data_IF_698136923961
#
_entry.id   IF_698136923961
#
_cell.length_a   1.000
_cell.length_b   1.000
_cell.length_c   1.000
_cell.angle_alpha   90.00
_cell.angle_beta   90.00
_cell.angle_gamma   90.00
#
_symmetry.space_group_name_H-M   'P 1'
#
loop_
_entity.id
_entity.type
_entity.pdbx_description
1 polymer ?
#
# COMPACT_ATOMS: atom_id res chain seq x y z
N UNK A 1 -19.41 15.08 9.52
CA UNK A 1 -17.77 15.20 9.86
C UNK A 1 -17.10 15.09 8.09
N UNK A 2 -15.72 15.53 7.72
CA UNK A 2 -15.20 15.11 6.69
C UNK A 2 -13.65 14.43 7.06
N UNK A 3 -13.79 13.10 6.74
CA UNK A 3 -12.49 12.62 6.62
C UNK A 3 -11.30 12.39 5.37
N UNK A 4 -10.23 12.75 5.11
CA UNK A 4 -9.31 12.68 4.44
C UNK A 4 -8.55 11.81 4.52
N UNK A 5 -7.98 10.76 3.61
CA UNK A 5 -6.95 9.59 3.68
C UNK A 5 -6.03 9.57 2.55
N UNK A 6 -5.04 9.82 3.44
CA UNK A 6 -3.60 9.67 2.51
C UNK A 6 -3.21 8.11 2.76
N UNK A 7 -3.02 6.76 1.69
CA UNK A 7 -2.47 5.89 1.55
C UNK A 7 -2.88 5.26 0.86
N UNK A 8 -2.01 3.77 0.34
CA UNK A 8 -1.97 3.64 -0.52
C UNK A 8 -3.57 2.45 -0.83
N UNK A 9 -4.15 2.04 -1.74
CA UNK A 9 -5.51 1.96 -1.48
C UNK A 9 -6.81 1.94 -0.51
N UNK A 10 -6.77 3.58 -0.31
CA UNK A 10 -7.07 4.02 0.23
C UNK A 10 -8.63 3.75 0.95
N UNK A 11 -9.65 3.77 -0.56
CA UNK A 11 -10.75 3.71 -0.74
C UNK A 11 -10.98 2.05 -0.52
N UNK A 12 -9.91 1.34 -0.10
CA UNK A 12 -10.73 -0.45 0.88
C UNK A 12 -10.67 -0.46 2.11
N UNK A 13 -10.35 0.86 2.70
CA UNK A 13 -11.32 0.96 4.10
C UNK A 13 -12.65 1.38 3.84
N UNK A 14 -13.40 2.03 3.24
CA UNK A 14 -14.22 2.32 3.47
C UNK A 14 -15.26 1.59 2.32
N UNK A 15 -14.85 0.97 1.41
CA UNK A 15 -15.75 0.61 0.14
C UNK A 15 -16.40 -0.86 0.59
N UNK A 16 -17.52 -0.94 0.63
CA UNK A 16 -18.83 -1.57 1.33
C UNK A 16 -18.73 -1.75 2.86
N UNK A 17 -18.06 -0.42 3.38
CA UNK A 17 -17.96 -0.72 4.95
C UNK A 17 -18.89 0.45 4.74
N UNK A 18 -18.80 1.90 5.03
CA UNK A 18 -18.92 2.63 4.84
C UNK A 18 -20.35 3.52 4.90
N UNK A 19 -21.46 3.37 6.24
CA UNK A 19 -22.80 4.07 5.34
C UNK A 19 -23.04 5.43 5.39
N UNK A 20 -24.02 5.22 4.58
CA UNK A 20 -24.08 6.57 4.26
C UNK A 20 -24.96 7.51 5.27
N UNK A 21 -25.88 6.90 6.18
CA UNK A 21 -26.87 8.04 6.98
C UNK A 21 -26.04 8.26 7.95
N UNK A 22 -24.72 8.13 8.18
CA UNK A 22 -23.52 8.52 9.38
C UNK A 22 -23.42 10.41 9.25
N UNK A 23 -23.76 10.54 8.43
CA UNK A 23 -23.13 11.78 7.90
C UNK A 23 -21.67 12.47 7.73
N UNK A 24 -20.78 11.61 7.40
CA UNK A 24 -19.39 11.18 7.12
C UNK A 24 -19.43 11.69 5.58
N UNK A 25 -17.98 12.73 5.22
CA UNK A 25 -17.79 12.58 4.14
C UNK A 25 -16.34 12.20 3.80
N UNK A 26 -16.50 11.28 3.35
CA UNK A 26 -14.80 10.40 2.91
C UNK A 26 -14.23 11.16 1.22
N UNK A 27 -12.94 11.46 1.10
CA UNK A 27 -11.74 11.50 0.36
C UNK A 27 -10.78 10.82 0.33
N UNK A 28 -9.84 10.14 -0.62
CA UNK A 28 -9.48 8.78 -0.89
C UNK A 28 -8.23 9.31 -1.48
N UNK A 29 -6.95 9.43 -1.36
CA UNK A 29 -5.77 9.33 -2.14
C UNK A 29 -5.72 8.30 -3.41
N UNK A 30 -6.45 7.35 -3.09
CA UNK A 30 -6.38 6.29 -4.21
C UNK A 30 -7.53 5.41 -3.75
N UNK A 31 -8.40 4.67 -4.87
CA UNK A 31 -9.25 3.66 -5.13
C UNK A 31 -8.80 2.57 -4.10
N UNK A 32 -9.59 1.12 -4.16
CA UNK A 32 -9.18 0.24 -3.18
C UNK A 32 -8.06 -0.62 -4.09
N UNK A 33 -7.61 -0.40 -4.97
CA UNK A 33 -6.61 -0.97 -5.99
C UNK A 33 -5.68 -0.46 -5.98
N UNK A 34 -5.12 0.90 -6.17
CA UNK A 34 -4.19 1.42 -7.14
C UNK A 34 -3.18 1.79 -5.62
N UNK A 35 -1.79 2.40 -5.90
CA UNK A 35 -0.84 2.95 -4.89
C UNK A 35 -1.46 4.55 -4.98
N UNK A 36 -0.83 5.02 -3.40
CA UNK A 36 -0.79 6.46 -3.52
C UNK A 36 0.58 6.85 -3.89
N UNK A 37 0.99 8.30 -3.63
CA UNK A 37 2.37 8.63 -4.29
C UNK A 37 2.97 9.64 -3.78
N UNK A 38 3.62 9.61 -3.16
CA UNK A 38 4.87 10.79 -2.48
C UNK A 38 4.84 11.62 -4.31
N UNK A 39 5.44 13.58 -3.56
CA UNK A 39 6.04 14.34 -4.52
C UNK A 39 6.70 15.62 -3.48
N UNK A 40 7.33 15.87 -4.25
CA UNK A 40 8.74 16.79 -3.67
C UNK A 40 9.90 15.63 -3.27
N UNK A 41 10.20 14.58 -4.10
CA UNK A 41 11.48 13.90 -3.63
C UNK A 41 12.28 14.27 -4.36
N UNK A 42 13.89 13.83 -4.14
CA UNK A 42 14.69 13.83 -4.78
C UNK A 42 15.11 13.54 -5.72
N UNK A 43 15.51 14.47 -6.81
CA UNK A 43 15.60 13.77 -8.50
C UNK A 43 14.46 13.68 -8.77
N UNK A 44 13.28 14.50 -8.19
CA UNK A 44 11.99 14.29 -9.42
C UNK A 44 11.47 15.94 -9.78
N UNK A 45 11.03 15.98 -10.35
CA UNK A 45 10.45 17.80 -10.26
C UNK A 45 9.16 18.40 -10.35
N UNK A 46 8.87 19.29 -8.94
CA UNK A 46 10.12 19.97 -8.46
C UNK A 46 10.51 19.44 -6.89
N UNK A 47 11.91 19.82 -7.38
CA UNK A 47 12.85 18.72 -6.34
C UNK A 47 12.81 19.56 -5.64
N UNK A 48 13.06 19.12 -3.84
CA UNK A 48 13.47 19.49 -2.39
C UNK A 48 14.29 19.92 -2.36
N UNK A 49 14.83 20.96 -1.54
CA UNK A 49 16.29 21.58 -1.42
C UNK A 49 17.65 20.31 -1.28
N UNK A 50 18.56 19.95 -2.04
CA UNK A 50 19.81 19.09 -1.95
C UNK A 50 19.96 18.82 -0.84
N UNK A 51 19.59 19.17 0.56
CA UNK A 51 20.39 18.73 1.53
C UNK A 51 19.16 17.85 2.16
N UNK A 52 17.56 17.37 1.64
CA UNK A 52 17.01 16.68 1.48
C UNK A 52 16.90 15.52 0.85
N UNK A 53 17.09 14.08 1.67
CA UNK A 53 16.90 12.87 0.58
C UNK A 53 15.87 11.82 0.66
N UNK A 54 14.44 13.09 1.27
CA UNK A 54 13.78 12.13 1.53
C UNK A 54 12.31 13.25 0.67
N UNK A 55 11.23 12.67 0.57
CA UNK A 55 10.25 13.01 -0.49
C UNK A 55 9.93 14.11 1.27
N UNK A 56 9.33 15.47 0.85
CA UNK A 56 8.72 16.01 1.48
C UNK A 56 7.20 16.52 1.80
N UNK A 57 6.39 15.41 0.66
CA UNK A 57 4.63 16.02 1.09
C UNK A 57 4.25 14.31 0.27
N UNK A 58 3.02 14.00 0.45
CA UNK A 58 2.47 13.34 -0.84
C UNK A 58 1.42 13.90 -1.75
N UNK A 59 0.99 13.57 -2.38
CA UNK A 59 0.55 14.43 -3.37
C UNK A 59 -0.89 14.82 -3.22
N UNK A 60 -1.69 13.67 -2.98
CA UNK A 60 -2.86 13.70 -2.93
C UNK A 60 -2.93 14.90 -1.26
N UNK A 61 -2.01 14.92 -0.22
CA UNK A 61 -1.71 15.60 0.77
C UNK A 61 -1.22 17.01 0.54
N UNK A 62 -0.42 17.08 -0.21
CA UNK A 62 -0.18 18.11 -0.55
C UNK A 62 -1.12 19.13 -0.98
N UNK A 63 -1.80 18.43 -2.38
CA UNK A 63 -2.63 19.32 -3.15
C UNK A 63 -3.80 19.87 -2.70
N UNK A 64 -4.23 19.05 -1.89
CA UNK A 64 -5.74 19.60 -1.07
C UNK A 64 -5.41 20.77 0.11
N UNK A 65 -4.00 20.73 0.56
CA UNK A 65 -3.40 21.22 1.78
C UNK A 65 -3.02 22.76 0.75
N UNK A 66 -2.23 22.81 -0.20
CA UNK A 66 -2.33 24.04 -0.75
C UNK A 66 -3.28 24.89 -1.31
N UNK A 67 -4.10 23.61 -2.18
CA UNK A 67 -5.41 24.24 -2.32
C UNK A 67 -5.98 25.05 -1.15
N UNK A 68 -6.02 24.61 -0.34
CA UNK A 68 -6.82 25.27 0.87
C UNK A 68 -6.03 26.65 2.27
N UNK A 69 -5.13 26.61 1.11
CA UNK A 69 -3.97 27.92 1.65
C UNK A 69 -4.36 28.80 0.68
N UNK A 70 -4.57 28.71 -0.85
CA UNK A 70 -4.39 29.58 -1.56
C UNK A 70 -6.08 30.19 -2.15
N UNK A 71 -6.72 29.44 -1.85
CA UNK A 71 -8.13 30.01 -1.49
C UNK A 71 -8.95 30.79 -0.61
N UNK A 72 -9.88 31.10 -0.85
CA UNK A 72 -11.01 31.34 0.66
C UNK A 72 -11.46 30.68 0.81
N UNK A 73 -11.82 29.94 2.09
CA UNK A 73 -12.72 28.80 2.34
C UNK A 73 -14.13 29.07 2.68
N UNK A 74 -14.02 30.17 2.69
CA UNK A 74 -15.68 30.83 3.24
C UNK A 74 -16.94 30.90 1.68
N UNK A 75 -15.89 30.34 0.83
CA UNK A 75 -16.27 30.64 -1.03
C UNK A 75 -16.09 29.38 -1.46
N UNK A 76 -14.72 28.79 -1.45
CA UNK A 76 -14.99 27.12 -1.72
C UNK A 76 -15.43 26.70 -0.81
N UNK A 77 -16.16 25.71 -1.80
CA UNK A 77 -16.94 24.68 -1.44
C UNK A 77 -16.13 23.19 -1.18
N UNK A 78 -15.81 21.97 0.06
CA UNK A 78 -15.62 20.87 -0.39
C UNK A 78 -15.39 19.87 -1.91
N UNK A 79 -16.60 19.82 -2.13
CA UNK A 79 -16.73 19.60 -3.93
C UNK A 79 -16.31 20.65 -4.52
N UNK A 80 -15.74 21.78 -4.85
CA UNK A 80 -14.72 22.85 -5.52
C UNK A 80 -13.50 22.13 -5.34
N UNK A 81 -13.07 21.93 -3.51
CA UNK A 81 -11.70 21.86 -3.80
C UNK A 81 -11.54 20.39 -4.36
N UNK A 82 -12.18 19.32 -4.36
CA UNK A 82 -12.36 18.02 -5.13
C UNK A 82 -11.82 17.98 -6.31
N UNK A 83 -13.15 18.58 -7.22
CA UNK A 83 -12.89 18.90 -8.75
C UNK A 83 -11.78 19.48 -8.98
N UNK A 84 -10.98 20.55 -7.98
CA UNK A 84 -9.82 21.42 -8.48
C UNK A 84 -8.60 20.68 -8.13
N UNK A 85 -8.37 20.29 -7.09
CA UNK A 85 -7.70 19.30 -6.25
C UNK A 85 -7.32 17.91 -7.71
N UNK A 86 -8.18 17.21 -7.64
CA UNK A 86 -8.10 15.77 -8.41
C UNK A 86 -8.91 15.29 -9.49
N UNK A 87 -8.92 16.48 -10.30
CA UNK A 87 -9.46 16.23 -11.57
C UNK A 87 -8.14 16.63 -12.58
N UNK A 88 -7.53 17.48 -12.61
CA UNK A 88 -6.20 17.46 -13.42
C UNK A 88 -5.26 16.44 -13.38
N UNK A 89 -4.71 16.11 -11.74
CA UNK A 89 -3.87 15.42 -10.95
C UNK A 89 -5.07 14.21 -11.08
N UNK A 90 -4.67 12.89 -11.84
CA UNK A 90 -5.86 11.37 -11.65
C UNK A 90 -5.17 10.98 -10.61
N UNK A 91 -5.68 11.80 -9.42
CA UNK A 91 -5.77 10.62 -8.43
C UNK A 91 -6.88 9.97 -8.04
N UNK A 92 -7.18 8.84 -8.05
CA UNK A 92 -8.59 8.80 -8.64
C UNK A 92 -9.48 8.12 -7.50
N UNK A 93 -10.54 8.02 -7.48
CA UNK A 93 -11.63 8.25 -6.90
C UNK A 93 -12.02 7.22 -6.29
N UNK A 94 -12.23 7.70 -4.48
CA UNK A 94 -13.54 7.19 -3.92
C UNK A 94 -14.48 8.17 -3.18
N UNK A 95 -15.43 8.35 -4.01
CA UNK A 95 -16.78 9.12 -3.30
C UNK A 95 -17.66 7.78 -2.25
N UNK A 96 -17.90 8.53 -1.42
CA UNK A 96 -19.25 7.37 -1.19
C UNK A 96 -19.78 7.43 -2.36
N UNK A 97 -20.37 5.88 -2.29
CA UNK A 97 -21.00 5.76 -3.27
C UNK A 97 -22.33 6.32 -4.47
N UNK A 98 -22.12 7.18 -5.34
CA UNK A 98 -22.94 7.26 -6.54
C UNK A 98 -22.77 6.62 -7.56
N UNK A 99 -23.65 5.54 -7.87
CA UNK A 99 -24.06 4.78 -9.43
C UNK A 99 -23.98 5.37 -10.30
N UNK A 100 -24.58 6.80 -10.59
CA UNK A 100 -24.29 7.87 -11.91
C UNK A 100 -22.83 7.92 -11.88
N UNK A 101 -21.64 7.19 -11.58
CA UNK A 101 -20.29 8.26 -12.02
C UNK A 101 -19.48 6.77 -12.48
N UNK A 102 -20.23 5.93 -12.97
CA UNK A 102 -19.50 5.00 -13.47
C UNK A 102 -19.01 4.99 -14.73
N UNK A 103 -17.64 5.55 -14.98
CA UNK A 103 -16.93 5.77 -16.32
C UNK A 103 -15.58 5.05 -16.42
N UNK A 104 -15.55 3.67 -16.41
CA UNK A 104 -14.29 3.09 -16.40
C UNK A 104 -13.77 1.98 -17.83
N UNK A 105 -13.57 3.15 -18.16
CA UNK A 105 -12.19 2.92 -19.48
C UNK A 105 -11.02 2.00 -18.92
N UNK A 106 -10.83 0.68 -18.87
CA UNK A 106 -9.86 0.41 -18.64
C UNK A 106 -8.74 0.99 -19.24
N UNK A 107 -7.77 1.35 -18.72
CA UNK A 107 -6.26 1.87 -19.04
C UNK A 107 -5.18 1.02 -18.31
N UNK A 108 -5.02 -0.26 -18.61
CA UNK A 108 -4.05 -0.95 -18.61
C UNK A 108 -2.68 -0.40 -18.85
N UNK A 109 -2.02 0.28 -18.48
CA UNK A 109 -0.61 0.73 -18.67
C UNK A 109 -0.68 2.33 -18.40
N UNK A 110 -0.11 2.47 -17.25
CA UNK A 110 -0.27 3.73 -16.70
C UNK A 110 1.00 3.98 -15.93
N UNK A 111 2.34 4.60 -16.71
CA UNK A 111 3.48 5.13 -15.72
C UNK A 111 2.85 6.53 -15.02
N UNK A 112 2.75 6.13 -13.59
CA UNK A 112 2.45 7.05 -12.58
C UNK A 112 2.47 8.60 -12.80
N UNK A 113 2.17 9.23 -11.74
CA UNK A 113 2.02 10.81 -12.40
C UNK A 113 3.51 11.21 -12.56
N UNK A 114 3.26 12.11 -13.37
CA UNK A 114 5.16 12.95 -13.50
C UNK A 114 5.65 13.56 -12.27
N UNK A 115 6.72 13.35 -11.74
CA UNK A 115 7.75 13.52 -10.82
C UNK A 115 6.66 13.18 -9.49
N UNK A 116 6.14 11.90 -9.33
CA UNK A 116 5.85 11.45 -8.41
C UNK A 116 6.57 10.24 -8.12
N UNK A 117 6.87 9.59 -7.07
CA UNK A 117 7.24 8.17 -5.99
C UNK A 117 6.45 7.52 -5.72
N UNK A 118 5.98 6.12 -5.98
CA UNK A 118 5.48 4.81 -5.40
C UNK A 118 5.37 5.08 -4.07
N UNK A 119 4.69 4.94 -2.99
CA UNK A 119 4.60 5.34 -1.44
C UNK A 119 5.07 4.02 -1.37
N UNK A 120 5.64 2.49 -1.53
CA UNK A 120 6.03 1.65 -1.24
C UNK A 120 7.39 1.62 -2.07
N UNK A 121 8.23 2.11 -2.94
CA UNK A 121 9.53 2.73 -3.31
C UNK A 121 10.26 3.92 -2.57
N UNK A 122 9.48 4.83 -2.12
CA UNK A 122 9.90 6.32 -1.04
C UNK A 122 10.96 5.68 -0.26
N UNK A 123 10.80 4.29 0.34
CA UNK A 123 11.88 3.98 1.74
C UNK A 123 13.05 3.59 1.08
N UNK A 124 13.09 2.65 -0.11
CA UNK A 124 14.06 2.34 -0.75
C UNK A 124 14.93 3.59 -1.39
N UNK A 125 13.81 4.46 -2.43
CA UNK A 125 14.85 5.57 -2.66
C UNK A 125 15.48 6.34 -1.82
N UNK A 126 15.05 6.78 -0.21
CA UNK A 126 15.35 7.23 0.76
C UNK A 126 17.00 6.38 1.50
N UNK A 127 16.61 5.36 0.82
CA UNK A 127 18.17 4.21 1.86
C UNK A 127 19.24 4.70 0.65
N UNK A 128 18.79 4.21 -0.36
CA UNK A 128 19.80 4.75 -1.46
C UNK A 128 20.26 6.40 -1.76
N UNK A 129 19.34 7.33 -1.58
CA UNK A 129 19.93 8.47 -1.44
C UNK A 129 20.74 9.00 -0.36
N UNK A 130 20.45 7.93 0.90
CA UNK A 130 21.69 7.95 1.90
C UNK A 130 23.06 7.44 1.35
N UNK A 131 22.63 6.67 1.05
CA UNK A 131 23.66 5.43 0.51
C UNK A 131 25.04 6.20 -0.49
N UNK A 132 23.75 7.19 -1.63
CA UNK A 132 25.33 7.54 -2.56
C UNK A 132 25.63 8.93 -2.16
N UNK A 133 25.08 10.15 -0.81
CA UNK A 133 26.06 10.76 -0.26
C UNK A 133 27.26 10.20 1.05
N UNK A 134 27.22 9.05 1.02
CA UNK A 134 28.20 8.50 2.17
C UNK A 134 29.55 8.27 1.31
N UNK A 135 30.55 8.75 2.17
CA UNK A 135 32.05 8.51 1.21
C UNK A 135 32.57 7.25 1.06
N UNK A 136 33.27 6.85 0.04
CA UNK A 136 33.66 6.34 -0.63
C UNK A 136 34.32 5.17 0.43
N UNK A 137 34.14 3.86 0.44
CA UNK A 137 34.75 2.91 1.40
C UNK A 137 34.72 2.90 3.19
N UNK A 138 33.98 4.13 3.26
CA UNK A 138 33.52 3.97 4.84
C UNK A 138 32.35 2.74 5.29
N UNK A 139 32.76 2.77 6.73
CA UNK A 139 32.22 2.03 7.32
C UNK A 139 30.89 1.67 7.67
N UNK A 140 30.00 3.10 7.50
CA UNK A 140 28.88 3.74 7.43
C UNK A 140 28.78 3.15 6.08
N UNK A 141 29.00 3.27 5.05
CA UNK A 141 28.49 2.87 3.64
C UNK A 141 28.09 1.52 3.26
N UNK A 142 29.34 0.75 4.04
CA UNK A 142 29.32 -0.39 3.91
C UNK A 142 27.89 -0.67 4.73
N UNK A 143 27.66 -0.40 5.98
CA UNK A 143 26.68 -0.73 6.82
C UNK A 143 25.22 -0.20 6.04
N UNK A 144 24.79 0.76 5.46
CA UNK A 144 24.12 1.44 4.67
C UNK A 144 23.48 0.27 3.25
N UNK A 145 24.43 0.33 2.93
CA UNK A 145 24.33 -0.98 1.61
C UNK A 145 23.89 -2.49 2.23
N UNK A 146 24.32 -3.25 3.08
CA UNK A 146 24.27 -4.14 3.80
C UNK A 146 22.78 -3.82 4.16
N UNK A 147 22.08 -3.03 5.00
CA UNK A 147 20.66 -2.63 5.04
C UNK A 147 20.06 -2.51 3.99
N UNK A 148 20.09 -1.89 2.67
CA UNK A 148 18.98 -1.78 1.66
C UNK A 148 18.39 -3.62 1.05
N UNK A 149 20.26 -4.21 0.95
CA UNK A 149 20.13 -5.53 0.93
C UNK A 149 18.95 -6.46 1.62
N UNK A 150 19.33 -6.27 2.79
CA UNK A 150 18.29 -7.38 3.63
C UNK A 150 17.13 -6.82 3.39
N UNK A 151 16.85 -5.08 3.64
CA UNK A 151 15.48 -4.74 3.06
C UNK A 151 14.95 -5.47 1.91
N UNK A 152 15.69 -5.32 0.50
CA UNK A 152 15.42 -5.97 -0.52
C UNK A 152 15.18 -7.72 -0.26
N UNK A 153 15.75 -8.01 0.20
CA UNK A 153 15.87 -9.43 0.55
C UNK A 153 14.87 -10.00 1.36
N UNK A 154 14.16 -9.24 2.51
CA UNK A 154 13.06 -9.59 2.75
C UNK A 154 11.79 -9.12 1.92
N UNK A 155 11.54 -8.10 1.42
CA UNK A 155 10.51 -7.54 0.43
C UNK A 155 10.58 -8.95 -0.56
N UNK A 156 11.76 -9.66 -0.82
CA UNK A 156 11.48 -10.77 -2.51
C UNK A 156 11.35 -11.59 -1.94
N UNK A 157 11.74 -12.52 -0.27
CA UNK A 157 10.82 -13.30 0.65
C UNK A 157 9.63 -13.10 0.64
N UNK A 158 9.31 -11.65 1.32
CA UNK A 158 7.57 -11.74 1.12
C UNK A 158 6.88 -12.01 0.16
N UNK A 159 7.11 -11.32 -0.92
CA UNK A 159 6.57 -11.49 -2.26
C UNK A 159 6.19 -12.80 -2.71
N UNK A 160 7.89 -13.63 -3.02
CA UNK A 160 7.71 -15.26 -2.95
C UNK A 160 6.89 -16.35 -2.16
N UNK A 161 7.60 -16.14 -0.65
CA UNK A 161 6.82 -16.56 0.12
C UNK A 161 4.97 -16.41 -0.20
N UNK A 162 4.13 -15.55 -0.38
CA UNK A 162 3.17 -15.11 -0.75
C UNK A 162 2.49 -16.24 -2.42
N UNK A 163 3.70 -15.89 -3.03
CA UNK A 163 3.42 -16.61 -4.14
C UNK A 163 2.86 -17.88 -3.98
N UNK A 164 3.91 -18.77 -3.38
CA UNK A 164 4.28 -19.80 -3.13
C UNK A 164 2.65 -20.38 -2.38
N UNK A 165 2.22 -19.91 -1.03
CA UNK A 165 1.35 -20.09 -0.74
C UNK A 165 0.39 -20.28 -1.48
N UNK A 166 -0.05 -19.24 -2.55
CA UNK A 166 -1.14 -19.07 -3.50
C UNK A 166 -1.12 -20.61 -3.96
N UNK A 167 0.19 -20.66 -4.57
CA UNK A 167 0.17 -22.25 -5.11
C UNK A 167 0.07 -23.38 -4.74
N UNK A 168 0.46 -23.32 -3.49
CA UNK A 168 0.10 -24.13 -2.33
C UNK A 168 -1.02 -25.04 -2.18
N UNK A 169 -1.95 -23.77 -1.43
CA UNK A 169 -3.36 -24.29 -1.08
C UNK A 169 -4.74 -24.39 -2.77
N UNK A 170 -3.99 -23.35 -3.96
CA UNK A 170 -5.25 -23.48 -4.88
C UNK A 170 -4.48 -24.01 -6.16
N UNK A 171 -3.33 -24.33 -6.11
CA UNK A 171 -2.54 -25.27 -7.07
C UNK A 171 -2.00 -24.22 -8.07
N UNK A 172 -0.94 -24.32 -9.01
CA UNK A 172 0.05 -23.66 -9.26
C UNK A 172 -0.74 -22.63 -10.85
N UNK A 173 -1.90 -23.21 -11.44
CA UNK A 173 -2.77 -22.08 -12.53
C UNK A 173 -3.63 -21.38 -11.76
N UNK A 174 -4.28 -21.38 -10.53
CA UNK A 174 -5.46 -21.21 -9.85
C UNK A 174 -4.84 -19.80 -8.79
N UNK A 175 -3.82 -20.09 -8.22
CA UNK A 175 -3.32 -19.57 -7.22
C UNK A 175 -2.61 -18.12 -7.25
N UNK A 176 -2.20 -18.02 -8.32
CA UNK A 176 -2.18 -16.20 -8.67
C UNK A 176 -3.14 -15.58 -8.83
N UNK A 177 -3.96 -16.35 -9.67
CA UNK A 177 -5.13 -15.48 -10.28
C UNK A 177 -6.05 -15.55 -9.05
N UNK A 178 -6.60 -16.17 -8.07
CA UNK A 178 -7.02 -16.11 -6.99
C UNK A 178 -6.26 -15.30 -6.01
N UNK A 179 -5.40 -14.95 -5.58
CA UNK A 179 -4.48 -14.17 -4.47
C UNK A 179 -4.58 -12.75 -5.33
N UNK A 180 -4.56 -12.06 -6.22
CA UNK A 180 -4.56 -11.33 -7.51
C UNK A 180 -6.14 -10.67 -7.61
N UNK A 181 -7.00 -11.86 -7.10
CA UNK A 181 -8.34 -11.55 -8.00
C UNK A 181 -8.56 -10.21 -6.65
N UNK A 182 -9.32 -9.15 -7.51
CA UNK A 182 -10.14 -7.91 -7.25
C UNK A 182 -11.76 -8.14 -7.11
N UNK A 183 -12.44 -7.67 -5.81
CA UNK A 183 -13.57 -7.93 -5.78
C UNK A 183 -14.29 -6.50 -7.02
N UNK A 184 -15.77 -6.75 -7.47
CA UNK A 184 -16.29 -5.84 -8.13
C UNK A 184 -16.48 -4.24 -7.03
N UNK A 185 -16.54 -3.31 -7.18
CA UNK A 185 -16.51 -2.04 -6.60
C UNK A 185 -17.84 -1.90 -5.56
N UNK A 186 -18.13 -1.43 -4.43
CA UNK A 186 -19.26 -1.45 -3.51
C UNK A 186 -18.91 -2.42 -2.44
N UNK A 187 -18.13 -3.99 -2.97
CA UNK A 187 -18.06 -4.29 -2.04
C UNK A 187 -16.96 -4.22 -1.06
N UNK A 188 -16.93 -5.14 0.13
CA UNK A 188 -15.91 -4.96 1.10
C UNK A 188 -14.45 -5.95 0.73
N UNK A 189 -13.16 -5.77 1.30
CA UNK A 189 -11.81 -6.19 0.56
C UNK A 189 -12.50 -7.94 1.02
N UNK A 190 -13.22 -8.32 2.08
CA UNK A 190 -13.03 -9.66 3.50
C UNK A 190 -14.70 -9.78 3.97
N UNK A 191 -14.95 -10.53 3.86
CA UNK A 191 -16.01 -10.84 4.15
C UNK A 191 -16.11 -11.10 5.63
N UNK A 192 -14.83 -12.14 6.12
CA UNK A 192 -14.53 -12.57 7.78
C UNK A 192 -13.35 -11.35 7.84
N UNK A 193 -12.97 -10.80 8.88
CA UNK A 193 -11.81 -9.68 9.21
C UNK A 193 -11.56 -10.54 10.49
N UNK A 194 -11.63 -11.59 11.10
CA UNK A 194 -11.22 -12.37 11.85
C UNK A 194 -10.64 -13.52 11.32
N UNK A 195 -11.01 -13.55 10.35
CA UNK A 195 -10.08 -15.13 9.33
C UNK A 195 -8.64 -13.89 8.77
N UNK A 196 -9.37 -12.70 8.24
CA UNK A 196 -7.78 -12.25 7.81
C UNK A 196 -7.05 -12.20 8.55
N UNK A 197 -7.16 -11.62 9.95
CA UNK A 197 -6.23 -11.00 10.80
C UNK A 197 -5.82 -12.28 11.50
N UNK A 198 -6.15 -13.55 11.71
CA UNK A 198 -5.89 -14.87 11.77
C UNK A 198 -4.52 -15.01 10.33
N UNK A 199 -5.44 -15.30 9.32
CA UNK A 199 -4.23 -15.33 8.25
C UNK A 199 -2.69 -14.79 8.05
N UNK A 200 -2.72 -13.59 8.00
CA UNK A 200 -2.04 -12.43 8.73
C UNK A 200 -1.12 -13.13 9.97
N UNK A 201 -1.27 -13.29 11.33
CA UNK A 201 -0.92 -13.88 12.32
C UNK A 201 -0.09 -15.09 11.49
N UNK A 202 -0.93 -16.31 11.39
CA UNK A 202 -0.36 -17.56 10.83
C UNK A 202 0.94 -17.14 10.26
N UNK A 203 0.79 -16.49 9.35
CA UNK A 203 2.10 -16.08 8.31
C UNK A 203 2.99 -15.34 8.77
N UNK A 204 3.04 -14.26 9.35
CA UNK A 204 4.11 -13.45 10.04
C UNK A 204 5.02 -14.70 11.28
N UNK A 205 3.81 -15.70 11.98
CA UNK A 205 4.82 -16.47 12.74
C UNK A 205 5.64 -17.55 12.19
N UNK A 206 5.28 -17.77 10.89
CA UNK A 206 6.39 -18.63 10.38
C UNK A 206 6.98 -17.68 9.38
N UNK A 207 7.31 -16.62 8.46
CA UNK A 207 7.25 -16.14 7.74
C UNK A 207 8.21 -14.99 8.14
N UNK A 208 7.80 -14.22 9.41
CA UNK A 208 8.18 -13.27 9.78
C UNK A 208 7.60 -12.00 9.48
N UNK A 209 7.49 -10.79 9.99
CA UNK A 209 6.75 -9.92 10.19
C UNK A 209 6.55 -9.20 8.87
N UNK A 210 5.28 -8.30 8.15
CA UNK A 210 5.10 -7.87 7.17
C UNK A 210 5.61 -6.84 6.81
N UNK A 211 6.02 -5.89 8.00
CA UNK A 211 6.63 -4.60 7.66
C UNK A 211 5.27 -3.61 7.04
N UNK A 212 5.63 -2.61 7.05
CA UNK A 212 4.89 -1.70 6.38
C UNK A 212 5.08 -1.91 4.58
N UNK A 213 5.76 -2.75 3.92
CA UNK A 213 5.66 -3.63 2.91
C UNK A 213 4.88 -4.52 2.53
N UNK A 214 5.19 -5.49 3.47
CA UNK A 214 4.08 -6.47 3.05
C UNK A 214 2.64 -6.19 3.64
N UNK A 215 2.32 -5.28 3.17
CA UNK A 215 0.80 -4.92 3.70
C UNK A 215 0.04 -4.75 2.22
N UNK A 216 1.18 -4.86 1.05
CA UNK A 216 0.85 -5.45 -0.08
C UNK A 216 -0.08 -6.12 -0.11
N UNK A 217 -0.15 -7.54 0.48
CA UNK A 217 -0.35 -8.65 0.71
C UNK A 217 -1.60 -8.63 1.15
N UNK A 218 -2.29 -7.52 1.80
CA UNK A 218 -3.46 -7.95 2.40
C UNK A 218 -4.94 -8.44 1.41
N UNK A 219 -4.66 -7.93 0.48
CA UNK A 219 -6.16 -8.58 -0.82
C UNK A 219 -5.32 -10.11 -1.05
N UNK A 220 -4.53 -10.25 -1.04
CA UNK A 220 -4.43 -12.05 -1.08
C UNK A 220 -4.55 -12.90 0.32
N UNK A 221 -4.62 -11.86 1.43
CA UNK A 221 -4.98 -12.99 2.57
C UNK A 221 -6.65 -12.56 3.29
N UNK A 222 -6.87 -11.65 2.08
CA UNK A 222 -8.48 -11.52 2.07
C UNK A 222 -8.94 -12.73 1.36
N UNK A 223 -7.88 -12.82 0.09
CA UNK A 223 -8.67 -13.94 -0.96
C UNK A 223 -8.62 -15.31 -0.46
N UNK A 224 -7.33 -15.72 0.28
CA UNK A 224 -7.20 -16.59 1.00
C UNK A 224 -8.39 -17.14 2.09
N UNK A 225 -8.95 -16.00 2.62
CA UNK A 225 -10.11 -16.29 3.85
C UNK A 225 -11.25 -16.02 2.79
N UNK A 226 -11.71 -15.76 2.15
CA UNK A 226 -12.92 -15.17 0.75
C UNK A 226 -13.29 -16.96 0.46
N UNK A 227 -12.16 -17.90 -0.07
CA UNK A 227 -12.04 -19.13 -0.15
C UNK A 227 -12.17 -19.82 0.63
N UNK A 228 -12.31 -19.45 1.65
CA UNK A 228 -12.59 -20.84 2.73
C UNK A 228 -11.61 -21.61 3.18
N UNK A 229 -10.45 -20.84 3.32
CA UNK A 229 -8.93 -21.75 3.71
C UNK A 229 -9.08 -22.05 5.31
N UNK A 230 -9.05 -23.10 5.08
CA UNK A 230 -8.55 -23.41 6.87
C UNK A 230 -7.55 -22.61 7.05
N UNK A 231 -7.20 -22.64 8.38
CA UNK A 231 -6.26 -22.07 9.42
C UNK A 231 -5.34 -23.28 9.11
N UNK A 232 -5.68 -24.44 8.99
CA UNK A 232 -4.53 -25.84 9.54
C UNK A 232 -3.75 -25.44 7.82
N UNK A 233 -4.15 -25.58 6.80
CA UNK A 233 -3.91 -25.46 5.78
C UNK A 233 -3.32 -24.29 5.11
N UNK A 234 -3.37 -23.10 6.04
CA UNK A 234 -2.71 -21.81 5.86
C UNK A 234 -1.15 -22.08 6.64
N UNK A 235 -1.38 -22.70 7.83
CA UNK A 235 -0.54 -23.01 8.55
C UNK A 235 0.54 -24.12 7.93
N UNK A 236 0.81 -24.92 7.25
CA UNK A 236 1.14 -25.81 6.29
C UNK A 236 1.59 -25.23 5.24
N UNK A 237 0.74 -24.42 4.80
CA UNK A 237 1.63 -23.64 3.69
C UNK A 237 2.62 -22.77 3.64
N UNK A 238 2.28 -22.00 4.88
CA UNK A 238 3.22 -21.29 5.35
C UNK A 238 4.92 -21.75 5.93
N UNK A 239 4.61 -22.78 6.95
CA UNK A 239 5.51 -23.15 6.89
C UNK A 239 6.39 -24.08 6.02
N UNK A 240 5.60 -24.57 4.97
CA UNK A 240 6.53 -25.26 3.59
C UNK A 240 7.32 -23.82 3.22
N UNK A 241 6.55 -22.62 2.86
CA UNK A 241 6.86 -21.92 2.10
C UNK A 241 8.33 -21.16 3.15
N UNK A 242 8.10 -21.24 4.20
CA UNK A 242 9.20 -19.51 5.04
C UNK A 242 10.56 -20.79 5.76
N UNK A 243 10.35 -22.22 5.60
CA UNK A 243 11.05 -23.24 6.61
C UNK A 243 12.73 -23.02 6.59
N UNK A 244 13.00 -22.10 5.32
CA UNK A 244 14.53 -21.64 4.72
C UNK A 244 14.95 -20.48 5.35
N UNK A 245 14.04 -19.53 5.56
CA UNK A 245 14.32 -17.92 5.81
C UNK A 245 14.84 -18.20 7.40
N UNK A 246 15.70 -16.95 7.19
CA UNK A 246 15.89 -16.43 8.82
C UNK A 246 14.91 -15.26 9.20
N UNK A 247 14.48 -15.50 9.95
CA UNK A 247 13.37 -14.13 10.16
C UNK A 247 13.50 -13.59 11.41
N UNK A 248 14.95 -13.88 12.09
CA UNK A 248 15.04 -13.19 13.40
C UNK A 248 15.03 -11.41 13.29
N UNK A 249 15.61 -11.26 12.58
CA UNK A 249 15.69 -9.77 12.62
C UNK A 249 14.73 -8.75 12.32
N UNK A 250 13.47 -9.59 11.60
CA UNK A 250 11.75 -9.30 11.20
C UNK A 250 11.05 -10.00 12.10
N UNK A 251 11.30 -10.92 13.32
CA UNK A 251 10.32 -11.92 13.76
C UNK A 251 9.32 -10.61 14.74
N UNK A 252 8.16 -11.17 14.42
CA UNK A 252 6.85 -10.61 15.22
C UNK A 252 7.41 -10.67 16.55
N UNK A 253 7.84 -11.29 17.16
CA UNK A 253 8.00 -11.69 18.61
C UNK A 253 8.89 -10.19 18.86
N UNK A 254 9.80 -9.97 18.23
CA UNK A 254 10.26 -8.36 18.75
C UNK A 254 9.69 -7.49 18.49
N UNK A 255 8.86 -7.11 17.22
CA UNK A 255 8.11 -6.24 16.46
C UNK A 255 6.64 -6.28 17.08
N UNK A 256 6.26 -7.21 17.14
CA UNK A 256 4.63 -7.36 17.71
C UNK A 256 4.11 -8.07 16.29
N UNK A 257 2.80 -8.34 16.31
CA UNK A 257 2.20 -8.72 14.78
C UNK A 257 1.69 -7.72 14.14
N UNK A 258 0.97 -7.73 13.23
CA UNK A 258 0.80 -6.67 11.90
C UNK A 258 -0.88 -6.62 12.79
N UNK A 259 -1.34 -7.99 12.87
CA UNK A 259 -2.65 -8.33 12.97
C UNK A 259 -3.26 -8.68 14.42
#
# INVERSE_FOLDING_TARGET
MVIYVEACESGSIFEGLLPEDLNIYVTTASNAVENSWGTYCPGMEPSPPPEYITCLGDLYSVSWMEDSQTHNLKKETIKDQYEVTFKDEKLFLYQGFDPANVNIANTLLWEGPKAAVNQRDADLLFMWKRYEQLNGGSEEKLRALREIKETVEHRKHLDSSIDFIGKFVFGFENGPSVLAAVRPSGQPLVDDWDCLKSMVRIFESQCGSLTQYGMKHMRAFANICNSGVSWDRMLEASTSACSRYNSERWSPMTRGHSA
#
